data_IF_847489867472
#
_entry.id   IF_847489867472
#
_cell.length_a   1.000
_cell.length_b   1.000
_cell.length_c   1.000
_cell.angle_alpha   90.00
_cell.angle_beta   90.00
_cell.angle_gamma   90.00
#
_symmetry.space_group_name_H-M   'P 1'
#
loop_
_entity.id
_entity.type
_entity.pdbx_description
1 polymer ?
#
# COMPACT_ATOMS: atom_id res chain seq x y z
N UNK A 1 9.95 18.78 7.69
CA UNK A 1 9.34 18.94 8.99
C UNK A 1 7.39 18.82 8.94
N UNK A 2 7.64 18.64 7.33
CA UNK A 2 5.93 18.56 6.86
C UNK A 2 5.11 17.46 7.76
N UNK A 3 5.57 16.40 7.39
CA UNK A 3 5.07 15.06 8.37
C UNK A 3 4.69 15.05 9.76
N UNK A 4 5.17 16.03 10.18
CA UNK A 4 5.71 16.48 11.88
C UNK A 4 4.39 16.96 12.33
N UNK A 5 4.25 17.97 11.77
CA UNK A 5 2.86 19.11 12.11
C UNK A 5 1.38 18.35 11.75
N UNK A 6 1.46 17.42 10.78
CA UNK A 6 0.31 16.58 10.00
C UNK A 6 -0.25 16.35 10.88
N UNK A 7 -1.76 16.68 11.49
CA UNK A 7 -2.86 16.09 11.98
C UNK A 7 -3.07 14.36 11.81
N UNK A 8 -3.07 13.77 9.88
CA UNK A 8 -2.73 12.79 9.70
C UNK A 8 -1.42 12.19 9.41
N UNK A 9 -0.78 11.32 10.21
CA UNK A 9 0.42 10.90 9.99
C UNK A 9 0.86 9.02 10.00
N UNK A 10 -0.51 8.36 9.48
CA UNK A 10 -0.71 7.18 9.45
C UNK A 10 -1.95 6.82 8.44
N UNK A 11 -1.60 5.79 7.47
CA UNK A 11 -1.89 5.57 6.38
C UNK A 11 -3.00 5.15 6.38
N UNK A 12 -3.62 4.36 7.87
CA UNK A 12 -4.71 3.19 8.01
C UNK A 12 -6.28 4.32 8.79
N UNK A 13 -5.68 5.68 8.92
CA UNK A 13 -6.74 6.75 9.49
C UNK A 13 -7.04 7.63 8.23
N UNK A 14 -6.41 7.36 7.02
CA UNK A 14 -6.61 8.21 5.84
C UNK A 14 -7.76 7.85 5.40
N UNK A 15 -9.28 8.92 5.45
CA UNK A 15 -10.56 8.16 5.11
C UNK A 15 -10.79 8.00 3.67
N UNK A 16 -9.65 8.91 2.87
CA UNK A 16 -9.32 8.58 1.39
C UNK A 16 -9.00 6.73 0.99
N UNK A 17 -8.01 6.41 2.09
CA UNK A 17 -7.68 4.90 1.59
C UNK A 17 -8.41 4.15 2.66
N UNK A 18 -9.22 4.51 3.52
CA UNK A 18 -9.83 3.62 4.10
C UNK A 18 -11.47 3.63 3.12
N UNK A 19 -11.77 4.44 2.39
CA UNK A 19 -12.98 3.95 1.25
C UNK A 19 -12.47 3.28 0.10
N UNK A 20 -11.37 3.66 -0.52
CA UNK A 20 -10.74 2.84 -1.76
C UNK A 20 -10.27 1.37 -1.83
N UNK A 21 -10.35 1.08 0.41
CA UNK A 21 -10.40 -0.91 0.75
C UNK A 21 -11.78 -0.80 0.74
N UNK A 22 -12.82 -0.31 1.67
CA UNK A 22 -13.94 -0.76 1.43
C UNK A 22 -14.76 -0.57 -0.03
N UNK A 23 -14.51 0.43 -0.97
CA UNK A 23 -15.36 0.37 -1.80
C UNK A 23 -14.60 -1.22 -3.06
N UNK A 24 -13.42 -0.95 -3.21
CA UNK A 24 -12.97 -1.40 -4.18
C UNK A 24 -12.04 -2.55 -3.69
N UNK A 25 -10.88 -2.18 -3.16
CA UNK A 25 -10.23 -3.25 -2.90
C UNK A 25 -10.26 -4.68 -1.67
N UNK A 26 -11.21 -3.97 -1.32
CA UNK A 26 -11.89 -5.17 -0.06
C UNK A 26 -10.99 -4.99 1.42
N UNK A 27 -10.11 -6.47 1.67
CA UNK A 27 -9.38 -5.96 2.72
C UNK A 27 -7.93 -6.34 2.24
N UNK A 28 -6.71 -5.63 2.93
CA UNK A 28 -5.28 -6.03 2.36
C UNK A 28 -5.26 -7.41 2.64
N UNK A 29 -4.22 -7.48 1.52
CA UNK A 29 -3.38 -8.46 1.29
C UNK A 29 -4.73 -9.65 0.15
N UNK A 30 -5.89 -9.25 -0.12
CA UNK A 30 -7.37 -9.43 -1.13
C UNK A 30 -6.20 -9.82 -2.41
N UNK A 31 -6.78 -10.91 -3.09
CA UNK A 31 -7.05 -10.93 -4.55
C UNK A 31 -6.17 -10.05 -5.11
N UNK A 32 -7.55 -9.21 -5.30
CA UNK A 32 -7.12 -8.12 -5.84
C UNK A 32 -6.42 -6.97 -5.46
N UNK A 33 -6.20 -6.87 -4.38
CA UNK A 33 -4.51 -6.16 -3.60
C UNK A 33 -3.40 -6.32 -4.55
N UNK A 34 -3.43 -8.38 -4.23
CA UNK A 34 -2.06 -8.74 -4.69
C UNK A 34 -1.97 -8.51 -6.64
N UNK A 35 -2.72 -8.33 -7.39
CA UNK A 35 -2.70 -7.74 -8.30
C UNK A 35 -2.28 -6.93 -8.86
N UNK A 36 -2.45 -5.85 -8.38
CA UNK A 36 -2.44 -3.95 -8.34
C UNK A 36 -1.56 -3.70 -8.07
N UNK A 37 -1.32 -4.27 -6.49
CA UNK A 37 -0.55 -3.83 -5.49
C UNK A 37 1.09 -4.20 -5.60
N UNK A 38 1.09 -5.58 -5.22
CA UNK A 38 1.90 -6.50 -4.96
C UNK A 38 2.77 -6.65 -6.57
N UNK A 39 3.95 -6.95 -6.32
CA UNK A 39 4.89 -7.47 -7.32
C UNK A 39 6.21 -8.31 -6.81
N UNK A 40 6.45 -9.17 -7.80
CA UNK A 40 7.53 -9.89 -6.99
C UNK A 40 8.86 -9.54 -7.73
N UNK A 41 9.94 -10.41 -6.85
CA UNK A 41 11.44 -9.79 -6.74
C UNK A 41 11.79 -11.13 -7.77
N UNK A 42 13.01 -11.13 -8.75
CA UNK A 42 13.60 -12.23 -9.50
C UNK A 42 15.24 -11.86 -8.73
N UNK A 43 15.71 -13.18 -8.56
CA UNK A 43 17.16 -13.44 -8.25
C UNK A 43 17.95 -12.44 -9.02
N UNK A 44 18.49 -11.60 -8.80
CA UNK A 44 19.65 -10.38 -9.43
C UNK A 44 20.83 -11.86 -9.45
N UNK A 45 21.47 -12.18 -11.02
CA UNK A 45 21.93 -12.42 -10.96
C UNK A 45 23.67 -11.53 -11.06
N UNK A 46 24.30 -11.55 -9.94
CA UNK A 46 25.72 -10.68 -10.25
C UNK A 46 26.98 -11.73 -10.42
N UNK A 47 27.31 -11.16 -11.85
CA UNK A 47 28.26 -11.37 -12.40
C UNK A 47 29.65 -10.98 -11.29
N UNK A 48 29.89 -12.14 -10.46
CA UNK A 48 31.44 -11.60 -10.08
C UNK A 48 32.73 -12.16 -11.17
#
# INVERSE_FOLDING_TARGET
AIDRDEGLRVAHKNPDIARLYEDFLGAPQSHRSHELLHTTYKPREVLT
#
